data_IF_316666657337
#
_entry.id   IF_316666657337
#
_cell.length_a   1.000
_cell.length_b   1.000
_cell.length_c   1.000
_cell.angle_alpha   90.00
_cell.angle_beta   90.00
_cell.angle_gamma   90.00
#
_symmetry.space_group_name_H-M   'P 1'
#
loop_
_entity.id
_entity.type
_entity.pdbx_description
1 polymer ?
#
# COMPACT_ATOMS: atom_id res chain seq x y z
N UNK A 1 8.01 -3.05 -21.94
CA UNK A 1 8.67 -3.39 -20.49
C UNK A 1 9.54 -4.60 -21.64
N UNK A 2 11.37 -3.81 -21.62
CA UNK A 2 12.34 -4.95 -22.03
C UNK A 2 12.32 -5.87 -21.30
N UNK A 3 12.92 -7.38 -22.04
CA UNK A 3 13.56 -8.05 -21.24
C UNK A 3 14.88 -8.15 -20.19
N UNK A 4 14.84 -8.35 -19.37
CA UNK A 4 15.94 -8.31 -18.36
C UNK A 4 17.44 -8.89 -18.82
N UNK A 5 18.35 -8.32 -19.06
CA UNK A 5 19.56 -9.70 -19.94
C UNK A 5 20.28 -10.15 -18.71
N UNK A 6 20.29 -9.79 -17.50
CA UNK A 6 21.30 -10.29 -16.84
C UNK A 6 20.49 -10.63 -15.28
N UNK A 7 20.86 -11.43 -14.70
CA UNK A 7 20.43 -11.56 -13.79
C UNK A 7 21.06 -10.52 -12.04
N UNK A 8 21.83 -9.88 -12.69
CA UNK A 8 22.32 -8.80 -11.86
C UNK A 8 21.04 -7.75 -11.95
N UNK A 9 20.66 -7.37 -13.48
CA UNK A 9 18.99 -6.48 -13.70
C UNK A 9 18.26 -6.91 -13.18
N UNK A 10 17.61 -8.02 -12.63
CA UNK A 10 16.99 -8.59 -12.23
C UNK A 10 16.85 -8.66 -10.61
N UNK A 11 18.22 -8.83 -9.98
CA UNK A 11 18.09 -8.72 -8.41
C UNK A 11 17.55 -6.99 -8.29
N UNK A 12 18.32 -6.36 -8.95
CA UNK A 12 18.70 -4.93 -8.54
C UNK A 12 16.81 -4.05 -9.32
N UNK A 13 16.20 -4.66 -10.11
CA UNK A 13 14.82 -4.79 -10.70
C UNK A 13 13.99 -5.15 -9.04
N UNK A 14 14.20 -6.17 -8.31
CA UNK A 14 13.38 -6.73 -7.07
C UNK A 14 13.67 -5.87 -6.11
N UNK A 15 15.02 -5.13 -6.06
CA UNK A 15 15.54 -4.24 -4.75
C UNK A 15 14.81 -2.81 -4.99
N UNK A 16 14.52 -2.17 -6.55
CA UNK A 16 13.57 -1.22 -6.51
C UNK A 16 12.59 -1.14 -6.56
N UNK A 17 11.55 -2.22 -6.93
CA UNK A 17 10.41 -3.08 -6.29
C UNK A 17 9.92 -2.81 -5.07
N UNK A 18 10.86 -3.45 -4.29
CA UNK A 18 10.70 -3.28 -2.64
C UNK A 18 10.85 -2.14 -1.58
N UNK A 19 11.91 -1.33 -2.60
CA UNK A 19 11.80 0.41 -1.96
C UNK A 19 10.56 0.96 -2.34
N UNK A 20 9.98 0.86 -3.33
CA UNK A 20 8.80 1.66 -4.13
C UNK A 20 7.61 1.27 -2.61
N UNK A 21 7.75 -0.15 -2.73
CA UNK A 21 6.44 -0.58 -2.00
C UNK A 21 6.89 0.19 -0.20
N UNK A 22 8.07 0.11 0.18
CA UNK A 22 8.64 0.64 1.46
C UNK A 22 7.79 2.39 1.28
N UNK A 23 8.19 2.87 0.19
CA UNK A 23 8.06 4.55 -0.06
C UNK A 23 6.79 4.94 -0.18
N UNK A 24 5.55 4.10 -0.61
CA UNK A 24 4.41 4.27 -0.88
C UNK A 24 3.91 4.22 0.41
N UNK A 25 4.22 3.23 1.36
CA UNK A 25 3.82 2.83 3.44
C UNK A 25 4.60 4.03 4.03
N UNK A 26 5.38 4.66 3.62
CA UNK A 26 5.87 5.47 4.74
C UNK A 26 5.43 7.25 3.65
N UNK A 27 4.89 7.12 2.49
CA UNK A 27 3.70 7.96 1.72
C UNK A 27 2.49 7.97 2.80
N UNK A 28 1.88 6.96 2.62
CA UNK A 28 0.61 6.97 3.37
C UNK A 28 0.47 7.06 4.82
N UNK A 29 1.82 6.79 5.68
CA UNK A 29 2.01 7.10 6.81
C UNK A 29 2.12 8.50 7.01
N UNK A 30 2.78 8.93 6.18
CA UNK A 30 2.99 10.57 6.43
C UNK A 30 1.58 11.47 6.04
N UNK A 31 0.67 10.71 4.92
CA UNK A 31 -0.47 11.55 4.80
C UNK A 31 -1.93 11.00 6.29
N UNK A 32 -1.70 10.12 6.89
CA UNK A 32 -2.52 9.57 7.62
C UNK A 32 -2.15 10.21 8.72
N UNK A 33 -0.71 10.57 9.36
CA UNK A 33 -0.27 11.50 10.57
C UNK A 33 -1.17 12.71 10.18
N UNK A 34 -0.86 13.20 8.87
CA UNK A 34 -0.94 14.46 9.09
C UNK A 34 -2.84 14.80 8.68
N UNK A 35 -3.42 14.02 8.10
CA UNK A 35 -4.95 14.53 7.82
C UNK A 35 -5.90 13.13 8.79
N UNK A 36 -5.36 12.41 9.26
CA UNK A 36 -6.00 11.40 9.56
C UNK A 36 -6.65 9.98 8.45
N UNK A 37 -6.79 9.32 8.82
CA UNK A 37 -6.66 7.71 7.85
C UNK A 37 -8.59 8.65 7.38
N UNK A 38 -9.60 8.82 7.63
CA UNK A 38 -10.99 9.02 6.68
C UNK A 38 -10.69 9.62 6.14
N UNK A 39 -10.42 11.05 6.60
CA UNK A 39 -9.87 12.28 5.73
C UNK A 39 -8.48 12.21 4.48
N UNK A 40 -7.39 11.03 4.55
CA UNK A 40 -6.84 10.52 3.49
C UNK A 40 -7.89 9.98 2.53
N UNK A 41 -8.54 8.69 2.96
CA UNK A 41 -9.07 8.27 2.28
C UNK A 41 -10.25 8.78 1.44
N UNK A 42 -10.50 10.09 1.50
CA UNK A 42 -11.64 11.12 1.42
C UNK A 42 -10.94 11.85 0.17
N UNK A 43 -9.42 11.97 0.83
CA UNK A 43 -8.96 12.44 -0.54
C UNK A 43 -8.38 11.73 -1.61
N UNK A 44 -7.86 10.52 -1.63
CA UNK A 44 -7.42 9.71 -2.41
C UNK A 44 -8.84 8.81 -3.66
N UNK A 45 -10.41 8.93 -2.79
CA UNK A 45 -10.96 8.57 -3.51
C UNK A 45 -11.94 9.65 -4.25
N UNK A 46 -11.42 10.71 -3.70
CA UNK A 46 -12.21 12.30 -4.80
C UNK A 46 -12.16 11.70 -6.21
N UNK A 47 -13.01 11.93 -6.67
CA UNK A 47 -12.96 12.05 -8.43
C UNK A 47 -11.81 12.60 -8.70
N UNK A 48 -10.95 11.84 -10.07
CA UNK A 48 -9.76 11.99 -10.25
C UNK A 48 -8.62 11.98 -9.81
N UNK A 49 -8.38 11.68 -8.31
CA UNK A 49 -7.57 11.31 -7.79
C UNK A 49 -6.59 9.82 -7.80
N UNK A 50 -8.17 9.06 -8.33
CA UNK A 50 -7.57 6.91 -8.46
C UNK A 50 -6.67 7.10 -9.15
N UNK A 51 -5.50 8.30 -9.72
CA UNK A 51 -4.15 7.62 -10.41
C UNK A 51 -3.56 8.60 -9.75
N UNK A 52 -3.49 9.04 -8.40
CA UNK A 52 -2.31 9.77 -7.93
C UNK A 52 -1.40 8.58 -7.53
N UNK A 53 -1.58 7.36 -6.87
CA UNK A 53 -0.91 6.43 -6.13
C UNK A 53 -1.02 5.43 -6.77
N UNK A 54 0.10 4.70 -7.11
CA UNK A 54 0.24 3.28 -7.25
C UNK A 54 -0.16 2.43 -6.69
N UNK A 55 -1.03 1.65 -6.60
CA UNK A 55 -1.77 0.40 -5.61
C UNK A 55 -0.95 -0.79 -5.62
N UNK A 56 0.00 -1.40 -6.46
CA UNK A 56 1.16 -2.03 -6.68
C UNK A 56 0.03 -3.36 -7.46
N UNK A 57 0.99 -4.30 -7.69
CA UNK A 57 0.47 -5.56 -8.16
C UNK A 57 0.42 -7.03 -7.13
N UNK A 58 -0.42 -7.57 -7.44
CA UNK A 58 -0.79 -8.96 -6.94
C UNK A 58 0.79 -9.33 -6.60
N UNK A 59 0.78 -10.11 -5.48
CA UNK A 59 2.08 -11.10 -5.42
C UNK A 59 1.88 -12.15 -5.81
N UNK A 60 3.67 -12.51 -6.62
CA UNK A 60 3.42 -14.07 -6.77
C UNK A 60 3.03 -14.88 -6.51
N UNK A 61 2.09 -16.09 -6.94
CA UNK A 61 2.17 -17.56 -6.11
C UNK A 61 3.37 -18.11 -5.80
N UNK A 62 4.52 -17.71 -5.89
CA UNK A 62 6.40 -18.43 -5.70
C UNK A 62 6.57 -17.66 -4.54
N UNK A 63 6.81 -16.88 -3.98
CA UNK A 63 6.72 -15.45 -3.08
C UNK A 63 6.51 -16.13 -1.43
N UNK A 64 7.34 -15.77 -0.52
CA UNK A 64 6.70 -16.12 0.60
C UNK A 64 5.86 -15.60 1.10
N UNK A 65 5.76 -13.91 0.93
CA UNK A 65 4.09 -13.39 1.13
C UNK A 65 2.77 -13.66 0.56
N UNK A 66 3.12 -14.77 -0.69
CA UNK A 66 1.63 -15.59 -0.93
C UNK A 66 1.59 -16.17 0.14
N UNK A 67 1.84 -16.58 1.44
CA UNK A 67 1.61 -17.52 1.90
C UNK A 67 0.45 -16.79 3.08
N UNK A 68 0.52 -15.47 3.49
CA UNK A 68 -0.27 -14.47 4.29
C UNK A 68 -1.45 -13.78 3.57
N UNK A 69 -1.15 -13.93 1.91
CA UNK A 69 -2.57 -13.32 1.30
C UNK A 69 -3.41 -13.70 0.80
N UNK A 70 -4.15 -12.84 1.35
CA UNK A 70 -6.35 -13.50 1.22
C UNK A 70 -6.34 -13.57 -0.26
N UNK A 71 -6.23 -12.60 -1.24
CA UNK A 71 -6.59 -12.03 -2.32
C UNK A 71 -5.53 -13.67 -3.18
N UNK A 72 -6.01 -13.45 -4.62
CA UNK A 72 -5.52 -15.05 -5.24
C UNK A 72 -3.97 -14.68 -6.33
N UNK A 73 -2.96 -14.88 -5.54
CA UNK A 73 -1.65 -14.85 -5.93
C UNK A 73 -1.34 -14.90 -7.22
N UNK A 74 -0.74 -13.64 -7.90
CA UNK A 74 -0.59 -13.92 -9.36
C UNK A 74 -0.15 -15.28 -9.56
N UNK A 75 -0.66 -16.26 -10.54
CA UNK A 75 0.11 -17.41 -11.15
C UNK A 75 1.24 -16.94 -12.13
N UNK A 76 1.99 -17.88 -12.12
CA UNK A 76 3.49 -18.08 -12.77
C UNK A 76 2.67 -17.80 -14.48
N UNK A 77 3.06 -17.04 -15.46
CA UNK A 77 2.50 -17.25 -16.67
C UNK A 77 2.47 -18.39 -17.26
N UNK A 78 3.53 -18.97 -17.41
CA UNK A 78 3.58 -20.45 -17.47
C UNK A 78 2.43 -21.40 -17.26
N UNK A 79 2.59 -21.73 -15.73
CA UNK A 79 1.74 -22.31 -15.13
C UNK A 79 0.00 -22.05 -15.41
N UNK A 80 -0.16 -20.45 -15.47
CA UNK A 80 -1.52 -20.05 -16.02
C UNK A 80 -1.59 -20.49 -17.64
N UNK A 81 -0.60 -20.73 -18.50
CA UNK A 81 -0.96 -20.93 -19.89
C UNK A 81 -0.90 -22.37 -19.55
N UNK A 82 -0.66 -23.66 -18.91
CA UNK A 82 -0.85 -25.05 -18.85
C UNK A 82 -2.22 -25.26 -18.24
N UNK A 83 -2.87 -24.73 -17.21
CA UNK A 83 -3.73 -24.50 -16.75
C UNK A 83 -5.26 -24.24 -17.03
N UNK A 84 -5.15 -22.79 -17.59
CA UNK A 84 -5.92 -22.18 -18.24
C UNK A 84 -5.51 -20.81 -19.83
N UNK A 85 -5.30 -21.70 -20.75
CA UNK A 85 -5.25 -20.83 -21.93
C UNK A 85 -5.77 -19.65 -22.38
N UNK A 86 -7.19 -19.84 -22.04
CA UNK A 86 -8.20 -18.20 -22.00
C UNK A 86 -7.80 -17.45 -21.14
N UNK A 87 -7.60 -17.52 -19.90
CA UNK A 87 -7.37 -16.52 -18.76
C UNK A 87 -5.47 -16.00 -19.00
N UNK A 88 -4.84 -17.12 -19.39
CA UNK A 88 -3.25 -16.35 -20.16
C UNK A 88 -3.63 -15.65 -21.48
N UNK A 89 -3.92 -15.89 -22.43
CA UNK A 89 -4.50 -14.81 -23.55
C UNK A 89 -4.61 -13.49 -23.35
N UNK A 90 -5.64 -13.54 -22.58
CA UNK A 90 -6.69 -12.46 -21.83
C UNK A 90 -5.61 -11.63 -21.22
N UNK A 91 -4.99 -12.03 -20.01
CA UNK A 91 -4.13 -11.55 -19.57
C UNK A 91 -2.74 -10.67 -20.43
N UNK A 92 -2.04 -11.76 -21.24
CA UNK A 92 -1.24 -11.26 -22.43
C UNK A 92 -1.95 -9.51 -23.03
N UNK A 93 -3.40 -9.74 -23.02
CA UNK A 93 -3.78 -9.04 -24.16
C UNK A 93 -3.96 -7.96 -22.95
N UNK A 94 -4.58 -7.84 -21.64
CA UNK A 94 -4.80 -6.62 -20.91
C UNK A 94 -3.31 -6.25 -20.78
N UNK A 95 -2.19 -7.20 -20.41
CA UNK A 95 -1.26 -6.38 -20.70
C UNK A 95 -0.24 -5.04 -21.31
N UNK A 96 -0.92 -5.90 -22.64
CA UNK A 96 -0.68 -4.51 -23.96
C UNK A 96 -1.20 -3.36 -24.21
N UNK A 97 -2.62 -3.58 -22.94
CA UNK A 97 -2.82 -2.14 -23.17
C UNK A 97 -3.35 -1.38 -21.96
N UNK A 98 -3.10 -0.05 -22.48
CA UNK A 98 -2.73 1.54 -21.10
C UNK A 98 -3.64 0.85 -20.11
N UNK A 99 -3.26 1.00 -18.67
CA UNK A 99 -4.61 1.20 -18.02
C UNK A 99 -4.63 -0.11 -17.64
N UNK A 100 -4.68 -0.72 -18.33
CA UNK A 100 -5.53 -2.54 -17.34
C UNK A 100 -4.03 -2.99 -17.23
N UNK A 101 -2.52 -2.86 -16.50
CA UNK A 101 -1.64 -3.78 -15.76
C UNK A 101 -2.60 -4.08 -14.87
N UNK A 102 -3.02 -3.08 -14.32
CA UNK A 102 -3.46 -3.19 -12.73
C UNK A 102 -4.96 -3.67 -12.61
N UNK A 103 -5.62 -4.38 -13.83
CA UNK A 103 -6.29 -5.59 -13.49
C UNK A 103 -6.36 -6.40 -12.99
N UNK A 104 -6.81 -6.45 -11.68
CA UNK A 104 -6.56 -7.90 -10.77
C UNK A 104 -6.07 -6.97 -9.32
N UNK A 105 -5.27 -5.98 -9.79
CA UNK A 105 -4.38 -5.32 -8.19
C UNK A 105 -5.63 -4.73 -7.32
N UNK A 106 -5.34 -4.54 -6.19
CA UNK A 106 -5.67 -3.69 -5.30
C UNK A 106 -7.17 -2.89 -5.54
N UNK A 107 -8.15 -3.03 -4.69
CA UNK A 107 -9.61 -1.97 -5.43
C UNK A 107 -9.26 -0.41 -4.82
N UNK A 108 -9.22 -0.93 -3.54
CA UNK A 108 -8.95 0.33 -2.30
C UNK A 108 -7.51 -0.04 -1.84
N UNK A 109 -7.67 1.40 -0.89
CA UNK A 109 -6.24 1.62 -0.25
C UNK A 109 -6.71 0.22 1.07
N UNK A 110 -7.72 0.41 1.49
CA UNK A 110 -7.94 -0.68 2.62
C UNK A 110 -7.82 -2.01 2.53
N UNK A 111 -8.38 -2.36 1.43
CA UNK A 111 -7.75 -3.91 0.98
C UNK A 111 -6.25 -3.99 0.66
N UNK A 112 -5.42 -3.06 0.37
CA UNK A 112 -4.25 -3.30 -0.18
C UNK A 112 -3.58 -3.32 1.33
N UNK A 113 -3.46 -2.22 2.05
CA UNK A 113 -2.91 -2.10 3.81
C UNK A 113 -3.18 -3.12 4.51
N UNK A 114 -4.67 -4.12 4.41
CA UNK A 114 -4.91 -5.40 4.85
C UNK A 114 -4.20 -6.14 4.14
N UNK A 115 -4.20 -6.43 3.33
CA UNK A 115 -3.65 -8.11 2.70
C UNK A 115 -2.61 -8.00 2.46
N UNK A 116 -1.63 -6.43 2.90
CA UNK A 116 -0.11 -6.63 3.24
C UNK A 116 0.58 -6.43 4.77
N UNK A 117 -0.64 -7.08 5.77
CA UNK A 117 -0.29 -6.79 6.59
C UNK A 117 0.01 -5.59 7.25
N UNK A 118 -0.07 -4.50 6.45
CA UNK A 118 0.20 -2.99 7.11
C UNK A 118 -0.26 -2.33 7.70
N UNK A 119 -1.46 -3.08 8.08
CA UNK A 119 -2.01 -2.94 9.66
C UNK A 119 -1.52 -3.19 10.79
N UNK A 120 -0.52 -4.04 10.90
CA UNK A 120 -0.15 -5.19 11.88
C UNK A 120 1.13 -4.62 12.81
N UNK A 121 0.57 -4.32 14.05
CA UNK A 121 1.33 -3.47 15.00
C UNK A 121 2.16 -4.69 15.41
N UNK A 122 2.18 -5.29 15.31
CA UNK A 122 3.23 -6.87 15.63
C UNK A 122 4.08 -7.34 14.54
N UNK A 123 3.78 -6.75 13.51
CA UNK A 123 5.36 -7.16 11.94
C UNK A 123 6.25 -6.69 12.52
N UNK A 124 6.86 -7.84 12.65
CA UNK A 124 8.80 -7.12 12.80
C UNK A 124 9.56 -6.44 11.70
N UNK A 125 8.80 -6.50 10.56
CA UNK A 125 9.66 -6.05 9.33
C UNK A 125 8.75 -4.10 9.20
N UNK A 126 9.62 -3.53 9.73
CA UNK A 126 8.77 -2.08 9.86
C UNK A 126 8.82 -1.58 8.73
N UNK A 127 9.69 -1.93 7.60
CA UNK A 127 9.37 -1.52 6.74
C UNK A 127 7.95 -1.62 5.77
N UNK A 128 7.33 -2.83 5.86
CA UNK A 128 6.16 -3.20 5.37
C UNK A 128 4.66 -3.17 5.77
N UNK A 129 4.89 -2.20 7.33
CA UNK A 129 3.71 -1.67 7.62
C UNK A 129 3.67 0.11 8.38
N UNK A 130 2.45 0.29 8.60
CA UNK A 130 2.64 1.29 8.64
C UNK A 130 3.41 2.18 10.09
N UNK A 131 3.68 3.41 10.36
CA UNK A 131 4.08 3.84 11.23
C UNK A 131 3.06 3.79 12.34
N UNK A 132 3.99 3.46 14.01
CA UNK A 132 2.84 3.61 15.22
C UNK A 132 2.11 4.54 15.52
N UNK A 133 2.46 5.85 14.83
CA UNK A 133 1.68 7.17 14.59
C UNK A 133 0.68 6.71 13.76
N UNK A 134 0.81 6.58 12.52
CA UNK A 134 -0.33 6.36 11.32
C UNK A 134 -1.38 5.44 11.79
N UNK A 135 -0.89 3.88 12.17
CA UNK A 135 -1.93 3.01 13.40
C UNK A 135 -2.34 3.45 14.09
N UNK A 136 -1.83 4.78 14.84
CA UNK A 136 -2.54 5.42 16.54
C UNK A 136 -3.81 6.36 15.26
N UNK A 137 -3.48 6.68 14.54
CA UNK A 137 -4.36 7.86 13.77
C UNK A 137 -5.41 6.75 13.14
N UNK A 138 -5.48 5.69 12.84
CA UNK A 138 -6.12 4.63 12.11
C UNK A 138 -7.32 4.33 13.05
N UNK A 139 -6.68 3.98 14.25
CA UNK A 139 -7.27 3.31 15.46
C UNK A 139 -7.97 4.78 16.07
N UNK A 140 -7.80 5.85 16.25
CA UNK A 140 -8.39 7.08 16.51
C UNK A 140 -9.62 6.96 15.23
N UNK A 141 -9.49 7.05 14.22
CA UNK A 141 -10.93 7.50 13.10
C UNK A 141 -11.46 6.20 13.25
N UNK A 142 -11.41 4.66 13.18
CA UNK A 142 -12.20 3.57 13.54
C UNK A 142 -12.76 3.33 14.50
N UNK A 143 -12.24 4.31 15.92
CA UNK A 143 -13.41 4.42 17.41
C UNK A 143 -14.16 5.66 17.34
N UNK A 144 -13.86 6.16 16.13
CA UNK A 144 -14.98 7.63 16.14
C UNK A 144 -16.35 7.07 15.53
N UNK A 145 -17.57 7.86 15.85
CA UNK A 145 -18.80 7.20 15.56
C UNK A 145 -19.04 8.11 14.21
N UNK A 146 -18.01 7.80 13.17
CA UNK A 146 -18.55 8.47 11.97
C UNK A 146 -18.80 7.30 11.02
N UNK A 147 -20.06 7.93 10.06
CA UNK A 147 -20.75 7.24 8.93
C UNK A 147 -19.92 7.44 7.69
N UNK A 148 -18.63 6.16 7.20
CA UNK A 148 -18.02 5.79 6.52
C UNK A 148 -18.39 4.83 5.65
N UNK A 149 -17.91 4.61 3.91
CA UNK A 149 -18.25 3.82 3.13
C UNK A 149 -17.52 2.57 3.70
N UNK A 150 -18.46 1.32 3.27
CA UNK A 150 -18.20 0.08 4.42
C UNK A 150 -16.79 -0.53 3.66
N UNK A 151 -15.66 -0.17 2.78
CA UNK A 151 -14.79 -0.38 2.41
C UNK A 151 -13.53 0.45 2.95
N UNK A 152 -14.21 1.17 3.82
CA UNK A 152 -12.87 2.29 4.66
C UNK A 152 -12.72 1.56 5.81
N UNK A 153 -13.57 0.52 6.60
CA UNK A 153 -13.57 -0.17 7.44
C UNK A 153 -12.51 -1.37 7.31
N UNK A 154 -11.19 -1.38 8.04
CA UNK A 154 -10.55 -3.07 7.42
C UNK A 154 -11.34 -3.96 8.33
N UNK A 155 -11.29 -5.57 8.23
CA UNK A 155 -11.89 -6.57 8.61
C UNK A 155 -11.86 -6.06 9.94
N UNK A 156 -13.19 -7.35 10.43
CA UNK A 156 -13.41 -7.26 12.30
C UNK A 156 -12.08 -7.31 13.15
N UNK A 157 -11.32 -8.43 12.52
CA UNK A 157 -10.19 -9.21 13.37
C UNK A 157 -9.22 -8.01 13.29
N UNK A 158 -8.88 -7.48 11.84
CA UNK A 158 -7.82 -6.19 12.24
C UNK A 158 -8.18 -5.40 12.84
N UNK A 159 -9.27 -4.31 12.92
CA UNK A 159 -9.28 -3.59 13.63
C UNK A 159 -9.77 -3.51 14.98
N UNK A 160 -10.02 -4.72 15.32
CA UNK A 160 -10.20 -5.04 16.95
C UNK A 160 -8.38 -5.38 17.84
N UNK A 161 -7.22 -6.42 16.51
CA UNK A 161 -6.31 -6.40 16.44
C UNK A 161 -5.94 -5.07 16.84
N UNK A 162 -5.80 -4.06 15.75
CA UNK A 162 -5.35 -2.55 16.11
C UNK A 162 -5.66 -2.22 16.95
N UNK A 163 -6.93 -1.67 17.38
CA UNK A 163 -7.28 -0.96 18.81
C UNK A 163 -6.99 -1.32 19.86
N UNK A 164 -6.94 -2.67 20.07
CA UNK A 164 -6.47 -3.67 21.72
C UNK A 164 -4.62 -3.80 21.45
N UNK A 165 -4.01 -3.32 20.73
CA UNK A 165 -2.51 -3.79 20.64
C UNK A 165 -1.90 -2.67 21.87
N UNK A 166 -1.18 -3.23 22.64
CA UNK A 166 -0.56 -2.54 23.97
C UNK A 166 0.25 -1.59 23.43
N UNK A 167 0.97 -1.54 22.41
CA UNK A 167 1.40 -0.24 22.35
C UNK A 167 0.72 1.10 21.45
N UNK A 168 -0.11 0.86 20.78
CA UNK A 168 -0.57 1.36 19.69
C UNK A 168 -2.32 2.02 20.91
N UNK A 169 -2.82 1.22 21.41
CA UNK A 169 -3.90 2.34 22.16
C UNK A 169 -3.60 2.96 23.18
N UNK A 170 -2.54 3.48 24.25
CA UNK A 170 -1.72 4.31 24.63
C UNK A 170 -1.28 5.27 23.67
N UNK A 171 -0.77 4.72 22.72
CA UNK A 171 -0.14 6.13 21.96
C UNK A 171 -1.60 6.60 21.31
N UNK A 172 -2.81 6.27 21.00
CA UNK A 172 -3.93 6.87 19.98
C UNK A 172 -4.40 7.91 21.24
N UNK A 173 -4.49 6.84 22.83
CA UNK A 173 -5.09 8.54 23.56
C UNK A 173 -4.02 9.00 24.01
N UNK A 174 -2.61 9.15 23.59
CA UNK A 174 -1.71 10.58 23.97
C UNK A 174 -2.33 11.04 22.83
N UNK A 175 -1.96 10.40 21.37
CA UNK A 175 -2.74 11.39 20.35
C UNK A 175 -3.72 12.11 20.18
N UNK A 176 -4.71 11.59 20.85
CA UNK A 176 -6.14 12.29 21.42
C UNK A 176 -5.95 13.51 21.87
N UNK A 177 -5.35 13.24 23.54
CA UNK A 177 -4.76 14.20 24.02
C UNK A 177 -4.42 15.44 23.44
N UNK A 178 -3.34 15.34 22.63
CA UNK A 178 -2.51 16.12 21.92
C UNK A 178 -3.15 16.99 20.70
N UNK A 179 -3.89 16.00 19.91
CA UNK A 179 -4.70 16.79 19.05
C UNK A 179 -5.90 17.81 19.28
N UNK A 180 -6.65 17.44 20.85
CA UNK A 180 -7.62 17.84 21.53
C UNK A 180 -7.02 19.42 21.82
N UNK A 181 -5.93 19.58 22.32
CA UNK A 181 -5.00 20.50 23.25
C UNK A 181 -4.15 21.52 22.28
N UNK A 182 -4.27 21.43 21.13
CA UNK A 182 -3.44 21.78 19.91
C UNK A 182 -1.83 21.11 19.91
N UNK A 183 -1.93 20.70 20.65
CA UNK A 183 -0.09 20.36 20.76
C UNK A 183 0.55 19.26 19.59
N UNK A 184 -0.45 18.43 18.88
CA UNK A 184 -0.23 17.85 17.76
C UNK A 184 1.02 18.33 17.28
N UNK A 185 2.23 17.94 16.60
CA UNK A 185 3.04 18.14 16.06
C UNK A 185 2.87 17.39 15.01
N UNK A 186 2.82 18.33 13.18
CA UNK A 186 2.83 17.49 12.61
C UNK A 186 3.88 16.78 11.97
N UNK A 187 3.77 15.85 10.64
CA UNK A 187 5.48 15.32 10.57
C UNK A 187 5.69 16.18 9.64
N UNK A 188 7.31 16.66 9.41
CA UNK A 188 7.75 17.59 8.71
C UNK A 188 8.65 16.37 7.64
N UNK A 189 8.35 16.81 6.32
CA UNK A 189 9.26 15.95 5.32
C UNK A 189 10.27 17.10 4.74
N UNK A 190 11.51 16.61 5.00
CA UNK A 190 12.53 17.98 4.12
C UNK A 190 12.09 18.35 2.85
N UNK A 191 12.31 19.80 2.71
CA UNK A 191 12.23 20.39 1.30
C UNK A 191 12.54 19.45 0.22
N UNK A 192 11.82 19.83 -0.94
CA UNK A 192 12.47 18.45 -2.17
C UNK A 192 13.74 19.09 -2.81
N UNK A 193 15.18 18.30 -2.79
CA UNK A 193 16.09 18.88 -3.12
C UNK A 193 16.23 18.20 -4.32
N UNK A 194 16.55 19.16 -5.69
CA UNK A 194 16.45 18.76 -7.09
C UNK A 194 17.46 18.11 -7.42
N UNK A 195 18.51 17.82 -6.52
CA UNK A 195 19.76 17.26 -6.59
C UNK A 195 19.28 15.52 -5.89
N UNK A 196 17.97 15.15 -5.63
CA UNK A 196 17.90 13.84 -5.21
C UNK A 196 16.86 13.47 -6.68
N UNK A 197 16.55 14.40 -7.35
CA UNK A 197 15.68 14.02 -8.77
C UNK A 197 17.37 13.50 -9.55
N UNK A 198 17.02 11.54 -9.99
CA UNK A 198 17.64 10.84 -10.54
C UNK A 198 16.95 10.53 -12.13
N UNK A 199 16.73 11.01 -13.57
CA UNK A 199 16.03 10.41 -14.07
C UNK A 199 16.45 9.16 -14.14
N UNK A 200 15.61 8.26 -13.92
CA UNK A 200 16.03 6.98 -14.01
C UNK A 200 14.88 6.06 -15.07
N UNK A 201 13.89 6.79 -15.64
CA UNK A 201 13.03 6.23 -16.77
C UNK A 201 13.73 6.05 -17.93
N UNK A 202 13.93 4.89 -18.51
CA UNK A 202 14.25 5.17 -20.11
C UNK A 202 12.81 5.40 -20.77
N UNK A 203 13.36 6.22 -21.93
CA UNK A 203 12.61 6.49 -22.77
C UNK A 203 11.72 5.33 -23.73
N UNK A 204 10.17 5.63 -23.22
CA UNK A 204 10.05 4.69 -24.55
C UNK A 204 10.29 5.03 -26.03
N UNK A 205 11.17 4.15 -26.65
CA UNK A 205 12.06 4.49 -27.41
C UNK A 205 10.75 5.25 -28.50
N UNK A 206 11.24 6.09 -29.52
CA UNK A 206 10.48 6.27 -30.81
C UNK A 206 10.37 5.99 -31.88
#
# INVERSE_FOLDING_TARGET
>A
HAPLRTDSDKVQRRKRKGHAVHQRLVFISLCIETWGYYNFLRRIEAPGNGTLVWWGGQTGNTTKEAKGYSCTPIQNLFKLFQKDKAAYQRKIQDAIKPFKIDQGGFTTITEMLEQTEAFNPALVEYEKRLSDQALARVAMDLTARHFVPEHWVPSDDVWKTLCNHDRIKPLQIKLTVQMRDGEYELPTVPPFNSKEFKPDFSPLMD
#
